data_IF_350425809779
#
_entry.id   IF_350425809779
#
_cell.length_a   1.000
_cell.length_b   1.000
_cell.length_c   1.000
_cell.angle_alpha   90.00
_cell.angle_beta   90.00
_cell.angle_gamma   90.00
#
_symmetry.space_group_name_H-M   'P 1'
#
loop_
_entity.id
_entity.type
_entity.pdbx_description
1 polymer ?
#
# COMPACT_ATOMS: atom_id res chain seq x y z
N UNK A 1 22.83 15.12 -1.26
CA UNK A 1 23.39 14.37 -0.43
C UNK A 1 22.69 13.18 -0.97
N UNK A 2 23.74 11.86 -1.00
CA UNK A 2 23.71 10.23 -1.62
C UNK A 2 22.63 9.91 -0.21
N UNK A 3 21.65 9.02 -0.33
CA UNK A 3 20.70 8.73 0.74
C UNK A 3 21.61 7.47 0.58
N UNK A 4 21.62 7.10 2.46
CA UNK A 4 22.41 5.88 2.37
C UNK A 4 21.70 4.72 2.01
N UNK A 5 20.70 4.77 1.48
CA UNK A 5 19.81 3.78 0.72
C UNK A 5 20.31 2.69 -0.53
N UNK A 6 21.37 3.83 -1.44
CA UNK A 6 22.03 3.41 -2.34
C UNK A 6 22.88 2.33 -2.20
N UNK A 7 23.71 2.73 -1.34
CA UNK A 7 24.96 1.42 -0.95
C UNK A 7 23.63 -0.04 -0.32
N UNK A 8 22.23 -0.25 -0.04
CA UNK A 8 22.36 -1.36 0.06
C UNK A 8 21.40 -2.11 -0.98
N UNK A 9 20.11 -1.08 -1.50
CA UNK A 9 19.48 -1.22 -2.40
C UNK A 9 19.91 -0.96 -3.70
N UNK A 10 20.58 -0.38 -3.77
CA UNK A 10 21.31 -0.28 -5.07
C UNK A 10 21.49 -1.06 -5.85
N UNK A 11 22.88 -1.48 -5.65
CA UNK A 11 23.42 -2.85 -6.24
C UNK A 11 22.80 -4.27 -6.26
N UNK A 12 21.44 -4.38 -5.69
CA UNK A 12 20.83 -5.41 -6.03
C UNK A 12 19.67 -4.79 -7.22
N UNK A 13 19.20 -3.70 -7.39
CA UNK A 13 18.42 -2.95 -8.45
C UNK A 13 19.68 -2.93 -9.56
N UNK A 14 20.76 -2.16 -9.66
CA UNK A 14 21.44 -2.18 -10.71
C UNK A 14 21.53 -3.67 -11.43
N UNK A 15 22.03 -4.55 -10.03
CA UNK A 15 22.18 -6.26 -10.84
C UNK A 15 20.75 -6.28 -12.07
N UNK A 16 19.68 -6.37 -11.75
CA UNK A 16 18.33 -6.41 -12.56
C UNK A 16 18.09 -5.85 -13.26
N UNK A 17 18.89 -4.05 -13.36
CA UNK A 17 18.22 -2.84 -14.38
C UNK A 17 17.61 -3.43 -15.72
N UNK A 18 18.32 -4.24 -16.40
CA UNK A 18 17.51 -4.24 -17.69
C UNK A 18 16.12 -5.25 -17.83
N UNK A 19 15.79 -5.69 -16.94
CA UNK A 19 14.77 -6.96 -16.55
C UNK A 19 13.72 -5.72 -15.83
N UNK A 20 14.05 -5.03 -15.21
CA UNK A 20 13.26 -3.85 -14.22
C UNK A 20 12.96 -2.68 -14.88
N UNK A 21 13.87 -2.50 -16.06
CA UNK A 21 13.40 -1.29 -17.22
C UNK A 21 12.11 -1.57 -18.33
N UNK A 22 12.69 -3.02 -18.58
CA UNK A 22 11.73 -3.77 -19.52
C UNK A 22 10.45 -3.66 -18.93
N UNK A 23 10.16 -4.30 -17.95
CA UNK A 23 9.52 -4.41 -17.15
C UNK A 23 8.17 -3.13 -16.70
N UNK A 24 8.85 -2.27 -16.50
CA UNK A 24 8.17 -0.85 -16.38
C UNK A 24 7.84 0.28 -17.44
N UNK A 25 9.00 -0.69 -18.06
CA UNK A 25 8.32 0.31 -19.86
C UNK A 25 7.09 -0.40 -20.36
N UNK A 26 6.72 -1.19 -19.86
CA UNK A 26 4.92 -1.50 -20.66
C UNK A 26 4.03 -1.43 -20.21
N UNK A 27 3.28 -0.64 -21.45
CA UNK A 27 2.05 0.38 -21.46
C UNK A 27 1.00 0.70 -20.52
N UNK A 28 0.43 -0.49 -19.81
CA UNK A 28 -0.12 -0.30 -18.52
C UNK A 28 0.85 0.55 -17.35
N UNK A 29 2.14 0.11 -17.09
CA UNK A 29 3.02 0.45 -15.99
C UNK A 29 3.61 1.85 -16.14
N UNK A 30 3.67 2.44 -17.30
CA UNK A 30 4.25 3.47 -18.11
C UNK A 30 3.57 4.82 -17.22
N UNK A 31 2.18 4.78 -16.99
CA UNK A 31 1.69 5.43 -16.85
C UNK A 31 1.84 5.54 -15.59
N UNK A 32 3.02 5.02 -14.53
CA UNK A 32 2.98 4.87 -13.17
C UNK A 32 2.67 6.37 -12.07
N UNK A 33 3.31 7.76 -12.91
CA UNK A 33 3.24 8.32 -12.33
C UNK A 33 2.15 9.23 -11.94
N UNK A 34 1.59 9.51 -13.17
CA UNK A 34 0.12 9.58 -12.89
C UNK A 34 -0.91 9.02 -11.82
N UNK A 35 -0.57 7.48 -12.48
CA UNK A 35 -1.40 6.70 -11.55
C UNK A 35 -1.08 6.55 -9.79
N UNK A 36 0.04 6.90 -10.05
CA UNK A 36 0.65 7.34 -8.04
C UNK A 36 0.00 8.64 -7.58
N UNK A 37 -0.03 9.43 -8.24
CA UNK A 37 -0.74 10.71 -8.31
C UNK A 37 -2.05 10.89 -7.87
N UNK A 38 -2.49 10.02 -8.51
CA UNK A 38 -3.97 9.76 -8.40
C UNK A 38 -4.55 8.88 -7.30
N UNK A 39 -3.80 7.34 -7.05
CA UNK A 39 -4.15 6.55 -5.64
C UNK A 39 -3.49 7.60 -4.48
N UNK A 40 -2.84 7.91 -4.63
CA UNK A 40 -2.47 9.21 -3.60
C UNK A 40 -3.40 10.23 -3.29
N UNK A 41 -3.61 10.95 -4.11
CA UNK A 41 -5.34 11.84 -4.15
C UNK A 41 -6.23 11.25 -3.42
N UNK A 42 -6.90 9.87 -4.13
CA UNK A 42 -7.57 8.99 -3.17
C UNK A 42 -7.93 8.43 -2.29
N UNK A 43 -6.82 8.02 -1.71
CA UNK A 43 -6.13 7.62 -0.53
C UNK A 43 -6.26 8.33 0.56
N UNK A 44 -5.83 10.06 0.19
CA UNK A 44 -5.72 11.10 1.40
C UNK A 44 -7.06 11.49 1.54
N UNK A 45 -8.16 11.69 0.51
CA UNK A 45 -9.35 11.84 0.69
C UNK A 45 -10.28 10.98 1.34
N UNK A 46 -10.18 9.85 1.04
CA UNK A 46 -11.16 8.65 1.91
C UNK A 46 -10.13 8.74 3.23
N UNK A 47 -8.71 8.85 3.44
CA UNK A 47 -8.47 9.10 4.94
C UNK A 47 -9.20 9.75 5.42
N UNK A 48 -8.72 11.36 5.17
CA UNK A 48 -9.71 12.45 5.83
C UNK A 48 -11.21 12.05 5.84
N UNK A 49 -11.65 11.64 5.07
CA UNK A 49 -13.34 10.99 4.89
C UNK A 49 -13.72 10.04 6.33
N UNK A 50 -12.88 9.01 6.28
CA UNK A 50 -12.59 7.88 7.33
C UNK A 50 -12.07 8.49 8.54
N UNK A 51 -11.58 9.38 8.65
CA UNK A 51 -11.03 9.84 10.13
C UNK A 51 -12.16 11.21 10.22
N UNK A 52 -13.13 11.72 9.88
CA UNK A 52 -13.34 12.67 9.75
C UNK A 52 -15.11 12.07 10.39
N UNK A 53 -15.29 11.26 9.99
CA UNK A 53 -16.32 10.63 10.56
C UNK A 53 -16.31 9.43 11.48
N UNK A 54 -15.02 9.03 11.90
CA UNK A 54 -15.17 8.59 13.27
C UNK A 54 -14.93 9.78 14.59
N UNK A 55 -14.15 11.17 14.04
CA UNK A 55 -14.44 11.94 15.01
C UNK A 55 -15.86 12.25 15.25
N UNK A 56 -16.29 12.23 14.18
CA UNK A 56 -17.72 12.88 14.05
C UNK A 56 -19.05 11.83 14.75
N UNK A 57 -18.64 10.66 15.31
CA UNK A 57 -19.74 9.14 15.74
C UNK A 57 -19.41 9.03 17.08
N UNK A 58 -18.75 9.39 17.65
CA UNK A 58 -18.10 8.81 19.09
C UNK A 58 -17.63 8.01 19.26
N UNK A 59 -17.92 7.16 20.71
CA UNK A 59 -17.04 6.33 21.08
C UNK A 59 -17.13 4.99 20.06
N UNK A 60 -18.09 4.80 19.72
CA UNK A 60 -18.04 3.47 18.78
C UNK A 60 -17.58 3.44 17.44
N UNK A 61 -17.60 2.30 16.93
CA UNK A 61 -16.72 2.26 15.08
C UNK A 61 -18.32 2.28 14.20
N UNK A 62 -17.98 3.08 12.89
CA UNK A 62 -19.68 3.02 12.36
C UNK A 62 -19.87 1.23 11.41
N UNK A 63 -20.82 0.95 11.36
CA UNK A 63 -21.27 -0.31 11.16
C UNK A 63 -20.69 -0.48 9.58
N UNK A 64 -20.01 0.24 8.27
CA UNK A 64 -19.09 -0.17 7.57
C UNK A 64 -17.57 -0.31 8.11
N UNK A 65 -17.21 0.46 8.27
CA UNK A 65 -16.08 -0.16 8.96
C UNK A 65 -15.80 -1.13 9.17
N UNK A 66 -16.73 -1.91 10.62
CA UNK A 66 -16.54 -3.10 10.91
C UNK A 66 -16.28 -4.14 10.26
N UNK A 67 -15.30 -4.53 9.73
CA UNK A 67 -15.08 -5.36 8.30
C UNK A 67 -15.04 -6.96 8.12
N UNK A 68 -15.63 -7.17 9.79
CA UNK A 68 -15.97 -8.51 10.34
C UNK A 68 -16.51 -8.83 11.94
N UNK A 69 -16.97 -8.19 12.75
CA UNK A 69 -17.41 -8.87 13.49
C UNK A 69 -17.58 -10.44 13.33
N UNK A 70 -16.56 -11.07 13.17
CA UNK A 70 -16.47 -12.39 13.21
C UNK A 70 -17.05 -13.04 14.68
N UNK A 71 -18.30 -13.88 14.65
CA UNK A 71 -18.84 -14.64 16.49
C UNK A 71 -17.86 -14.98 16.92
N UNK A 72 -16.79 -14.52 16.97
CA UNK A 72 -15.43 -14.33 18.71
C UNK A 72 -16.28 -12.96 19.20
N UNK A 73 -16.92 -13.40 20.34
CA UNK A 73 -17.75 -12.47 21.40
C UNK A 73 -16.59 -10.95 21.96
N UNK A 74 -17.36 -10.72 22.43
CA UNK A 74 -16.99 -9.17 22.89
C UNK A 74 -15.47 -9.23 23.92
N UNK A 75 -14.44 -9.48 22.65
CA UNK A 75 -13.04 -9.61 23.51
C UNK A 75 -12.32 -8.55 23.36
N UNK A 76 -12.86 -7.42 22.62
CA UNK A 76 -12.03 -6.17 22.81
C UNK A 76 -13.30 -4.67 22.88
N UNK A 77 -12.52 -3.95 23.72
CA UNK A 77 -13.45 -2.89 24.09
C UNK A 77 -14.05 -2.21 22.60
N UNK A 78 -14.56 -1.81 22.58
CA UNK A 78 -14.90 -1.17 21.54
C UNK A 78 -14.14 0.42 21.30
N UNK A 79 -14.06 0.98 22.65
CA UNK A 79 -13.26 2.23 22.43
C UNK A 79 -11.47 1.89 22.21
N UNK A 80 -10.58 0.59 22.27
CA UNK A 80 -9.91 0.59 21.68
C UNK A 80 -9.58 -0.15 20.41
N UNK A 81 -11.19 -0.53 19.85
CA UNK A 81 -11.08 -1.22 18.60
C UNK A 81 -11.01 0.62 17.41
N UNK A 82 -11.97 1.66 18.15
CA UNK A 82 -11.79 2.60 17.48
C UNK A 82 -10.31 3.06 17.11
N UNK A 83 -9.40 3.23 18.86
CA UNK A 83 -8.11 4.21 18.15
C UNK A 83 -7.48 3.12 17.64
N UNK A 84 -7.62 2.20 17.39
CA UNK A 84 -6.18 1.45 16.30
C UNK A 84 -6.61 1.72 15.20
N UNK A 85 -8.07 1.62 14.91
CA UNK A 85 -8.64 2.09 13.53
C UNK A 85 -8.13 3.73 13.35
N UNK A 86 -8.07 4.19 14.48
CA UNK A 86 -7.80 5.29 13.99
C UNK A 86 -6.49 6.23 13.72
N UNK A 87 -5.66 5.34 14.56
CA UNK A 87 -3.58 5.02 14.25
C UNK A 87 -3.77 4.50 12.70
N UNK A 88 -4.46 3.56 12.77
CA UNK A 88 -4.38 2.62 10.86
C UNK A 88 -4.93 3.66 10.05
N UNK A 89 -5.77 4.15 10.20
CA UNK A 89 -6.19 5.51 9.08
C UNK A 89 -5.34 6.82 8.88
N UNK A 90 -4.41 7.07 10.40
CA UNK A 90 -3.39 8.27 9.90
C UNK A 90 -2.29 7.87 9.46
N UNK A 91 -1.90 6.26 9.86
CA UNK A 91 -0.39 5.97 8.90
C UNK A 91 -0.77 5.79 7.79
N UNK A 92 -2.24 5.29 6.91
CA UNK A 92 -2.68 5.38 5.96
C UNK A 92 -2.73 6.68 5.20
N UNK A 93 -3.25 7.65 5.74
CA UNK A 93 -2.79 8.83 5.16
C UNK A 93 -1.93 9.87 5.49
N UNK A 94 -0.74 9.00 5.71
CA UNK A 94 0.71 9.36 6.08
C UNK A 94 1.32 9.28 4.79
N UNK A 95 1.01 7.79 4.70
CA UNK A 95 1.93 7.22 3.52
C UNK A 95 1.19 7.71 2.19
N UNK A 96 -0.13 7.96 1.88
CA UNK A 96 -1.20 8.54 0.64
C UNK A 96 -0.31 9.86 0.13
N UNK A 97 -0.60 10.75 1.46
CA UNK A 97 0.37 11.98 1.85
C UNK A 97 1.88 12.35 1.09
N UNK A 98 2.45 10.98 1.54
CA UNK A 98 4.02 10.88 0.96
C UNK A 98 4.05 10.61 -0.62
N UNK A 99 3.48 9.74 -0.84
CA UNK A 99 3.40 9.25 -2.61
C UNK A 99 2.83 10.85 -3.59
N UNK A 100 1.92 11.68 -3.11
CA UNK A 100 1.49 12.83 -3.35
C UNK A 100 2.54 14.01 -3.40
N UNK A 101 3.31 13.68 -2.41
CA UNK A 101 4.95 14.78 -1.99
C UNK A 101 5.70 14.38 -2.81
N UNK A 102 6.09 13.05 -2.64
CA UNK A 102 7.01 12.27 -3.81
C UNK A 102 6.77 12.67 -5.52
N UNK A 103 5.79 12.18 -5.53
CA UNK A 103 5.17 12.66 -7.66
C UNK A 103 6.26 14.27 -7.14
N UNK A 104 5.24 15.04 -7.02
CA UNK A 104 5.72 16.47 -6.71
C UNK A 104 7.30 17.00 -6.52
N UNK A 105 7.35 16.43 -5.78
CA UNK A 105 8.85 17.08 -5.37
C UNK A 105 10.11 15.83 -5.79
N UNK A 106 9.60 15.29 -6.64
CA UNK A 106 10.72 14.09 -7.42
C UNK A 106 11.69 13.32 -6.57
N UNK A 107 11.37 13.57 -5.04
CA UNK A 107 12.09 12.49 -4.46
C UNK A 107 11.56 11.10 -4.14
N UNK A 108 12.41 10.02 -4.43
CA UNK A 108 12.12 8.54 -4.47
C UNK A 108 11.93 8.40 -2.90
N UNK A 109 12.49 8.55 -1.56
CA UNK A 109 12.52 8.18 -0.78
C UNK A 109 11.14 8.21 0.12
N UNK A 110 9.68 9.16 -0.63
CA UNK A 110 8.74 9.34 0.02
C UNK A 110 7.76 8.40 -0.14
N UNK A 111 8.27 7.37 -1.63
CA UNK A 111 7.25 6.27 -1.69
C UNK A 111 8.30 5.06 -0.82
N UNK A 112 9.13 5.11 -0.32
CA UNK A 112 9.63 3.69 0.54
C UNK A 112 8.35 3.47 1.65
N UNK A 113 7.82 4.03 2.53
CA UNK A 113 7.01 3.82 3.63
C UNK A 113 6.05 3.08 2.34
N UNK A 114 5.02 3.04 1.50
CA UNK A 114 4.08 2.79 1.05
C UNK A 114 4.35 1.46 0.80
N UNK A 115 5.77 1.02 -0.20
CA UNK A 115 6.35 0.29 -1.01
C UNK A 115 6.58 -1.26 0.48
N UNK A 116 6.97 -0.67 1.50
CA UNK A 116 7.88 -1.79 2.30
C UNK A 116 6.43 -2.24 2.96
N UNK A 117 5.59 -1.28 3.37
CA UNK A 117 3.98 -1.28 3.96
C UNK A 117 3.42 -2.60 3.35
N UNK A 118 2.95 -2.51 2.07
CA UNK A 118 2.01 -3.36 1.56
C UNK A 118 3.20 -4.16 0.39
N UNK A 119 4.05 -3.97 0.47
CA UNK A 119 5.07 -5.49 0.38
C UNK A 119 5.21 -6.25 1.39
N UNK A 120 5.22 -6.09 2.78
CA UNK A 120 4.67 -6.75 3.85
C UNK A 120 3.14 -7.33 3.88
N UNK A 121 2.35 -6.56 3.48
CA UNK A 121 1.04 -7.25 3.42
C UNK A 121 0.42 -8.15 1.67
N UNK A 122 1.14 -8.02 0.71
CA UNK A 122 1.08 -8.98 -0.06
C UNK A 122 1.88 -10.50 0.71
N UNK A 123 3.47 -10.52 1.11
CA UNK A 123 4.17 -11.35 0.84
C UNK A 123 3.05 -12.02 2.79
N UNK A 124 2.32 -11.07 3.40
CA UNK A 124 1.24 -11.98 4.63
C UNK A 124 0.10 -12.41 3.88
N UNK A 125 -0.60 -12.06 2.78
CA UNK A 125 -1.77 -12.37 1.99
C UNK A 125 -1.34 -13.84 1.16
N UNK A 126 -0.16 -13.59 0.44
CA UNK A 126 0.35 -14.88 0.13
C UNK A 126 0.52 -15.71 0.89
N UNK A 127 1.01 -15.63 2.27
CA UNK A 127 1.38 -16.58 3.07
C UNK A 127 0.13 -17.20 3.67
N UNK A 128 -0.91 -16.36 3.72
CA UNK A 128 -2.37 -16.67 4.28
C UNK A 128 -3.13 -17.55 3.25
N UNK A 129 -2.87 -17.74 2.06
CA UNK A 129 -3.97 -17.75 0.43
C UNK A 129 -3.14 -19.21 0.70
N UNK A 130 -1.59 -19.60 0.94
CA UNK A 130 -1.17 -20.55 1.11
C UNK A 130 -1.77 -21.25 2.11
N UNK A 131 -1.45 -21.23 3.13
CA UNK A 131 -2.11 -21.96 4.38
C UNK A 131 -3.23 -22.35 4.25
N UNK A 132 -4.20 -21.27 3.43
CA UNK A 132 -5.73 -21.70 3.26
C UNK A 132 -5.83 -22.97 2.17
N UNK A 133 -4.63 -22.89 1.38
CA UNK A 133 -4.61 -23.47 0.53
C UNK A 133 -4.52 -25.33 0.94
N UNK A 134 -3.89 -25.65 2.08
CA UNK A 134 -3.72 -26.47 2.51
C UNK A 134 -4.73 -27.05 3.63
N UNK A 135 -5.32 -26.00 4.42
CA UNK A 135 -6.21 -26.19 5.05
C UNK A 135 -7.70 -26.56 4.79
N UNK A 136 -8.11 -25.81 3.98
CA UNK A 136 -9.57 -25.62 3.21
C UNK A 136 -9.94 -26.38 1.72
N UNK A 137 -8.69 -26.48 0.92
CA UNK A 137 -8.42 -26.70 -0.61
C UNK A 137 -9.22 -26.03 -1.24
N UNK A 138 -8.93 -26.28 -2.62
CA UNK A 138 -9.43 -25.28 -3.67
C UNK A 138 -10.70 -24.29 -3.99
N UNK A 139 -10.42 -23.73 -2.56
CA UNK A 139 -11.93 -23.07 -2.50
C UNK A 139 -11.76 -21.38 -2.20
N UNK A 140 -11.43 -20.73 -3.76
CA UNK A 140 -10.92 -19.15 -3.61
C UNK A 140 -12.15 -18.38 -3.76
N UNK A 141 -12.37 -17.84 -2.93
CA UNK A 141 -13.14 -16.73 -3.33
C UNK A 141 -12.41 -15.58 -4.46
N UNK A 142 -13.71 -15.70 -5.69
CA UNK A 142 -13.11 -14.72 -6.89
C UNK A 142 -13.10 -13.23 -5.92
N UNK A 143 -13.75 -12.64 -5.65
CA UNK A 143 -13.59 -11.47 -5.12
C UNK A 143 -12.50 -11.34 -4.62
N UNK A 144 -12.25 -11.96 -3.37
CA UNK A 144 -10.51 -12.14 -2.69
C UNK A 144 -9.21 -11.97 -3.40
N UNK A 145 -9.72 -12.95 -4.79
CA UNK A 145 -8.43 -12.63 -5.78
C UNK A 145 -8.35 -11.72 -6.30
N UNK A 146 -9.32 -10.98 -6.51
CA UNK A 146 -9.96 -10.19 -7.75
C UNK A 146 -8.96 -8.67 -6.84
N UNK A 147 -9.68 -8.75 -5.25
CA UNK A 147 -8.59 -7.39 -4.35
C UNK A 147 -7.22 -8.02 -4.10
N UNK A 148 -6.61 -9.34 -4.09
CA UNK A 148 -5.03 -9.36 -4.12
C UNK A 148 -4.59 -8.94 -5.20
N UNK A 149 -4.80 -8.96 -6.53
CA UNK A 149 -4.75 -8.96 -7.53
C UNK A 149 -4.35 -7.06 -7.72
N UNK A 150 -5.09 -6.65 -7.34
CA UNK A 150 -5.67 -4.85 -6.94
C UNK A 150 -4.78 -4.48 -6.48
N UNK A 151 -3.93 -4.93 -5.50
CA UNK A 151 -3.04 -4.42 -4.15
C UNK A 151 -1.55 -5.08 -5.01
N UNK A 152 -1.74 -5.63 -5.24
CA UNK A 152 -0.14 -6.14 -5.96
C UNK A 152 0.04 -5.32 -7.38
N UNK A 153 -1.07 -4.57 -7.94
CA UNK A 153 -1.25 -3.76 -9.23
C UNK A 153 -0.56 -2.82 -8.97
N UNK A 154 -1.40 -2.06 -7.92
CA UNK A 154 -1.09 -0.63 -7.26
C UNK A 154 0.35 -0.78 -6.96
N UNK A 155 1.17 -1.82 -6.57
CA UNK A 155 2.40 -1.89 -5.37
C UNK A 155 3.30 -1.80 -6.82
N UNK A 156 2.55 -2.38 -7.73
CA UNK A 156 3.68 -2.68 -8.70
C UNK A 156 3.64 -1.03 -9.85
N UNK A 157 2.48 -0.39 -10.19
CA UNK A 157 2.47 0.83 -10.39
C UNK A 157 3.82 2.00 -9.79
N UNK A 158 3.22 1.53 -8.00
CA UNK A 158 3.94 2.75 -7.37
C UNK A 158 5.26 2.71 -7.16
N UNK A 159 5.87 1.34 -7.48
CA UNK A 159 7.69 0.37 -7.55
C UNK A 159 8.09 1.35 -8.69
N UNK A 160 7.05 1.30 -10.08
CA UNK A 160 7.69 1.38 -11.18
C UNK A 160 7.65 3.03 -11.44
N UNK A 161 6.80 3.89 -10.39
CA UNK A 161 7.30 5.76 -10.24
C UNK A 161 8.65 5.58 -9.38
N UNK A 162 8.56 5.06 -8.40
CA UNK A 162 9.78 5.21 -7.41
C UNK A 162 10.85 4.71 -8.34
N UNK A 163 11.27 3.56 -9.08
CA UNK A 163 12.06 3.41 -9.73
C UNK A 163 12.46 4.40 -11.21
N UNK A 164 11.85 5.16 -11.82
CA UNK A 164 11.76 5.82 -12.75
C UNK A 164 12.45 7.26 -12.14
N UNK A 165 12.20 7.91 -10.72
CA UNK A 165 12.37 8.78 -9.69
C UNK A 165 13.68 8.46 -9.57
N UNK A 166 14.42 7.52 -9.49
CA UNK A 166 15.54 7.02 -9.02
C UNK A 166 16.51 7.24 -9.93
N UNK A 167 16.18 6.49 -11.05
CA UNK A 167 17.05 7.37 -12.53
C UNK A 167 17.13 8.14 -12.92
N UNK A 168 16.14 9.17 -12.73
CA UNK A 168 16.45 10.63 -12.77
C UNK A 168 17.49 11.18 -11.92
N UNK A 169 17.31 10.67 -10.74
CA UNK A 169 18.65 10.96 -9.58
C UNK A 169 20.10 10.98 -9.85
N UNK A 170 20.06 9.92 -10.86
CA UNK A 170 21.60 9.27 -10.79
C UNK A 170 22.22 10.09 -12.11
N UNK A 171 21.54 11.18 -12.80
CA UNK A 171 22.37 11.91 -13.67
C UNK A 171 22.39 13.06 -13.19
#
# INVERSE_FOLDING_TARGET
MKIPFYSIIGPHLKRNYYFIRHFCSHPFLCISDFYTLILGILGVVFSVFDIAMIVRCGPTLPGYLVKARGDFGKVIQPTMERDLKLIALLVSFEYYLFLVIGVLSKNPVFFLPFLVLYAFIIIMEITTLFLRLFTDGFNFNKSSLFTSMFVVYNWLCVFCCFWHKMEYCDY
#
